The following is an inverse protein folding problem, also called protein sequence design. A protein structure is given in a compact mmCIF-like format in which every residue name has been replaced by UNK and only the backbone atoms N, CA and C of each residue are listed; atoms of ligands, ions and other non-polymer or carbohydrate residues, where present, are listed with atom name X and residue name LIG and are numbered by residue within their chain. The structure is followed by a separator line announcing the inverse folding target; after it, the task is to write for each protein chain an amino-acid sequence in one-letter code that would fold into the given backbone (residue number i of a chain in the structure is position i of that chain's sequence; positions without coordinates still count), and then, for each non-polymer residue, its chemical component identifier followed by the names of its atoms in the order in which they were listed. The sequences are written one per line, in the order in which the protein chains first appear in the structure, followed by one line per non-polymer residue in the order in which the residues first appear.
data_IF_130448338676
#
_entry.id   IF_130448338676
#
_cell.length_a   1.000
_cell.length_b   1.000
_cell.length_c   1.000
_cell.angle_alpha   90.00
_cell.angle_beta   90.00
_cell.angle_gamma   90.00
#
_symmetry.space_group_name_H-M   'P 1'
#
loop_
_entity.id
_entity.type
_entity.pdbx_description
1 polymer ?
#
# COMPACT_ATOMS: atom_id res chain seq x y z
N UNK A 1 -52.80 4.76 0.34
CA UNK A 1 -51.29 5.51 0.06
C UNK A 1 -50.26 5.86 0.93
N UNK A 2 -50.99 5.25 2.08
CA UNK A 2 -50.03 4.18 3.01
C UNK A 2 -49.08 3.59 3.09
N UNK A 3 -49.67 2.77 1.94
CA UNK A 3 -49.39 1.24 1.99
C UNK A 3 -48.35 1.17 1.00
N UNK A 4 -48.49 1.97 0.21
CA UNK A 4 -47.47 2.73 -1.49
C UNK A 4 -45.91 3.17 -0.37
N UNK A 5 -46.05 4.26 0.46
CA UNK A 5 -45.11 4.96 0.90
C UNK A 5 -44.45 3.61 1.75
N UNK A 6 -44.66 2.96 2.51
CA UNK A 6 -44.11 2.28 3.17
C UNK A 6 -43.10 1.11 2.53
N UNK A 7 -43.66 0.68 1.02
CA UNK A 7 -42.83 -0.08 0.06
C UNK A 7 -42.00 0.78 -0.52
N UNK A 8 -42.14 2.10 -0.48
CA UNK A 8 -41.17 3.27 -1.45
C UNK A 8 -40.34 3.28 -0.15
N UNK A 9 -40.46 3.86 0.99
CA UNK A 9 -39.64 3.87 2.08
C UNK A 9 -38.56 2.63 2.36
N UNK A 10 -39.13 1.26 2.39
CA UNK A 10 -38.79 0.16 2.51
C UNK A 10 -37.51 -0.05 1.39
N UNK A 11 -37.84 -0.04 0.22
CA UNK A 11 -37.32 0.34 -0.99
C UNK A 11 -35.81 1.14 -0.89
N UNK A 12 -36.18 2.17 -0.71
CA UNK A 12 -35.27 3.30 -0.53
C UNK A 12 -33.84 2.89 1.07
N UNK A 13 -34.40 2.10 1.92
CA UNK A 13 -33.72 2.12 2.84
C UNK A 13 -32.95 0.44 2.11
N UNK A 14 -33.34 -0.35 1.68
CA UNK A 14 -32.17 -1.35 0.81
C UNK A 14 -31.47 -0.74 0.01
N UNK A 15 -31.85 0.09 -0.86
CA UNK A 15 -31.07 0.59 -1.75
C UNK A 15 -29.43 1.39 -1.21
N UNK A 16 -30.10 2.15 -0.02
CA UNK A 16 -29.21 2.60 0.92
C UNK A 16 -28.13 1.78 1.47
N UNK A 17 -28.38 0.45 1.96
CA UNK A 17 -27.31 -1.02 2.52
C UNK A 17 -26.75 -1.37 1.53
N UNK A 18 -27.11 -1.47 0.63
CA UNK A 18 -26.77 -2.20 -0.84
C UNK A 18 -25.35 -0.94 -1.32
N UNK A 19 -25.69 0.18 -1.53
CA UNK A 19 -24.91 1.07 -1.56
C UNK A 19 -23.60 1.12 -0.60
N UNK A 20 -23.87 1.30 0.93
CA UNK A 20 -23.09 0.97 1.79
C UNK A 20 -22.03 0.36 1.69
N UNK A 21 -22.84 -1.22 1.25
CA UNK A 21 -21.56 -2.37 1.30
C UNK A 21 -20.87 -2.44 -0.11
N UNK A 22 -20.81 -1.74 -1.15
CA UNK A 22 -20.38 -1.37 -1.99
C UNK A 22 -18.98 -0.47 -2.03
N UNK A 23 -19.58 0.90 -1.20
CA UNK A 23 -18.78 1.54 -0.90
C UNK A 23 -17.52 0.97 -0.18
N UNK A 24 -18.00 0.35 1.26
CA UNK A 24 -17.47 -0.32 2.26
C UNK A 24 -16.19 -1.13 1.29
N UNK A 25 -16.81 -2.17 0.33
CA UNK A 25 -15.87 -3.10 -0.11
C UNK A 25 -14.57 -2.35 -1.02
N UNK A 26 -15.31 -1.18 -1.86
CA UNK A 26 -14.62 -0.30 -2.62
C UNK A 26 -13.27 0.23 -2.35
N UNK A 27 -13.80 0.85 -1.27
CA UNK A 27 -12.84 1.13 -0.24
C UNK A 27 -11.63 0.75 0.47
N UNK A 28 -12.01 -0.17 0.97
CA UNK A 28 -11.29 -1.55 1.50
C UNK A 28 -10.25 -2.28 0.87
N UNK A 29 -10.71 -2.47 -1.04
CA UNK A 29 -9.82 -2.73 -1.95
C UNK A 29 -9.19 -1.88 -2.21
N UNK A 30 -9.27 -0.72 -2.13
CA UNK A 30 -8.56 0.58 -2.59
C UNK A 30 -7.26 0.82 -1.27
N UNK A 31 -7.41 0.66 0.02
CA UNK A 31 -6.60 1.05 1.42
C UNK A 31 -5.91 -0.69 1.13
N UNK A 32 -5.94 -1.61 0.56
CA UNK A 32 -5.43 -3.01 0.46
C UNK A 32 -4.15 -2.36 -0.56
N UNK A 33 -4.78 -1.76 -1.97
CA UNK A 33 -3.99 -1.77 -2.91
C UNK A 33 -2.98 -0.82 -2.37
N UNK A 34 -3.37 0.51 -1.80
CA UNK A 34 -2.38 1.59 -0.96
C UNK A 34 -1.44 1.13 -0.82
N UNK A 35 -2.16 0.25 0.34
CA UNK A 35 -1.00 -0.81 1.80
C UNK A 35 0.59 -0.86 1.17
N UNK A 36 0.11 -2.10 -0.19
CA UNK A 36 0.92 -3.15 -1.05
C UNK A 36 2.06 -1.78 -1.35
N UNK A 37 1.10 -1.04 -2.46
CA UNK A 37 2.01 0.04 -3.17
C UNK A 37 3.31 0.72 -2.28
N UNK A 38 2.74 1.15 -1.21
CA UNK A 38 3.48 1.80 0.05
C UNK A 38 4.70 0.76 0.50
N UNK A 39 4.07 -0.25 0.56
CA UNK A 39 5.62 -1.52 1.04
C UNK A 39 6.48 -1.75 -0.08
N UNK A 40 5.67 -1.92 -1.34
CA UNK A 40 6.94 -1.88 -2.53
C UNK A 40 7.81 -0.60 -3.01
N UNK A 41 7.02 0.62 -2.87
CA UNK A 41 8.19 1.84 -2.77
C UNK A 41 8.91 1.95 -1.88
N UNK A 42 8.87 1.74 -0.32
CA UNK A 42 9.56 1.51 0.53
C UNK A 42 10.25 0.84 0.42
N UNK A 43 10.46 -0.34 0.01
CA UNK A 43 10.97 -1.63 -0.33
C UNK A 43 12.27 -1.23 -1.70
N UNK A 44 12.16 -0.29 -2.64
CA UNK A 44 12.44 -0.10 -3.79
C UNK A 44 13.67 1.12 -3.28
N UNK A 45 13.01 2.04 -2.39
CA UNK A 45 14.21 2.93 -2.07
C UNK A 45 14.99 2.35 -1.15
N UNK A 46 14.97 1.36 -0.28
CA UNK A 46 15.58 0.82 0.25
C UNK A 46 16.74 -0.14 -0.33
N UNK A 47 16.44 -0.62 -1.40
CA UNK A 47 17.25 -1.48 -2.08
C UNK A 47 18.31 -0.52 -3.35
N UNK A 48 17.67 0.88 -3.40
CA UNK A 48 18.50 1.65 -3.86
C UNK A 48 19.37 2.28 -2.93
N UNK A 49 19.04 2.59 -1.71
CA UNK A 49 20.05 2.96 -0.46
C UNK A 49 21.07 2.13 -0.39
N UNK A 50 20.78 0.81 -0.50
CA UNK A 50 21.88 -0.08 -0.13
C UNK A 50 22.70 -0.36 -1.64
N UNK A 51 22.31 0.27 -2.91
CA UNK A 51 22.88 0.12 -4.37
C UNK A 51 24.27 1.09 -3.72
N UNK A 52 23.36 2.04 -3.48
CA UNK A 52 24.39 3.57 -3.06
C UNK A 52 25.38 3.31 -2.18
N UNK A 53 24.94 2.51 -1.23
CA UNK A 53 25.96 2.43 -0.19
C UNK A 53 27.21 1.31 -0.99
N UNK A 54 26.85 0.22 -1.75
CA UNK A 54 27.67 -0.94 -2.35
C UNK A 54 28.45 -0.20 -3.39
N UNK A 55 28.05 0.79 -4.09
CA UNK A 55 28.72 1.69 -5.57
C UNK A 55 29.72 2.68 -4.86
N UNK A 56 29.27 3.61 -3.82
CA UNK A 56 29.82 4.41 -2.91
C UNK A 56 31.28 3.58 -2.75
N UNK A 57 31.40 2.31 -1.73
CA UNK A 57 31.91 1.53 -1.13
C UNK A 57 33.01 0.83 -2.26
N UNK A 58 33.03 0.65 -3.31
CA UNK A 58 33.68 0.38 -4.49
C UNK A 58 33.89 1.40 -5.59
N UNK A 59 33.70 2.94 -5.30
CA UNK A 59 34.45 3.67 -6.13
C UNK A 59 35.81 4.03 -4.81
N UNK A 60 34.94 4.28 -3.77
CA UNK A 60 36.25 4.33 -2.35
C UNK A 60 37.48 3.75 -2.46
N UNK A 61 37.43 2.13 -3.05
CA UNK A 61 38.36 1.42 -3.46
C UNK A 61 38.26 0.42 -2.08
N UNK A 62 37.36 0.47 -1.43
CA UNK A 62 36.78 -0.33 0.00
C UNK A 62 36.55 -1.79 -0.48
N UNK A 63 36.46 -2.72 0.15
CA UNK A 63 36.11 -3.86 0.41
C UNK A 63 34.51 -4.30 1.03
N UNK A 64 33.69 -4.08 0.36
CA UNK A 64 32.15 -4.37 0.52
C UNK A 64 32.17 -6.01 1.61
N UNK A 65 31.21 -5.75 2.57
CA UNK A 65 30.90 -7.27 3.67
C UNK A 65 29.51 -7.03 3.47
N UNK A 66 28.91 -8.18 2.78
CA UNK A 66 27.68 -8.24 2.32
C UNK A 66 26.79 -9.38 3.80
N UNK A 67 27.61 -9.17 4.49
CA UNK A 67 27.13 -10.07 5.83
C UNK A 67 26.62 -9.18 7.08
N UNK A 68 27.68 -8.41 6.84
CA UNK A 68 27.82 -7.13 7.99
C UNK A 68 26.86 -5.74 7.01
N UNK A 69 26.25 -5.88 5.95
CA UNK A 69 25.78 -4.77 5.08
C UNK A 69 26.97 -3.61 4.94
N UNK A 70 28.23 -3.80 5.23
CA UNK A 70 28.57 -2.49 5.84
C UNK A 70 30.17 -2.33 4.80
N UNK A 71 30.49 -1.38 4.22
CA UNK A 71 31.64 -1.14 3.84
C UNK A 71 33.11 -1.35 4.59
N UNK A 72 34.45 -1.99 4.47
CA UNK A 72 35.67 -2.23 5.12
C UNK A 72 36.78 -1.73 4.37
N UNK A 73 37.43 -1.25 4.92
CA UNK A 73 38.35 -0.62 4.72
C UNK A 73 38.75 0.12 3.65
N UNK A 74 37.56 1.27 3.66
CA UNK A 74 37.61 3.01 3.14
C UNK A 74 39.09 3.90 4.18
#
# INVERSE_FOLDING_TARGET
MIAWLRILCGGLVLAAIIWAVHALRADGARSVIQAIERQNDDAANRAQEKRLDYDTCIDAGGLWDFGAEKCRGA
#
